data_IF_084236218265
#
_entry.id   IF_084236218265
#
_cell.length_a   1.000
_cell.length_b   1.000
_cell.length_c   1.000
_cell.angle_alpha   90.00
_cell.angle_beta   90.00
_cell.angle_gamma   90.00
#
_symmetry.space_group_name_H-M   'P 1'
#
loop_
_entity.id
_entity.type
_entity.pdbx_description
1 polymer ?
#
# COMPACT_ATOMS: atom_id res chain seq x y z
N UNK A 1 -5.58 14.63 9.05
CA UNK A 1 -5.87 16.29 8.33
C UNK A 1 -6.59 16.35 7.08
N UNK A 2 -6.82 15.12 6.33
CA UNK A 2 -6.99 15.48 4.55
C UNK A 2 -8.01 14.60 4.54
N UNK A 3 -8.79 15.13 4.00
CA UNK A 3 -9.77 14.42 3.34
C UNK A 3 -9.40 14.13 1.41
N UNK A 4 -9.82 12.86 0.88
CA UNK A 4 -9.27 12.81 -0.54
C UNK A 4 -10.77 12.14 -0.94
N UNK A 5 -11.33 12.93 -2.72
CA UNK A 5 -12.25 12.58 -3.26
C UNK A 5 -11.45 11.96 -4.31
N UNK A 6 -11.59 11.23 -4.74
CA UNK A 6 -10.92 10.30 -6.26
C UNK A 6 -12.19 9.86 -7.23
N UNK A 7 -12.08 10.76 -8.01
CA UNK A 7 -13.16 10.65 -9.50
C UNK A 7 -12.64 9.83 -9.93
N UNK A 8 -13.46 8.87 -10.87
CA UNK A 8 -12.81 8.06 -11.95
C UNK A 8 -13.93 7.52 -12.85
N UNK A 9 -13.42 7.29 -14.25
CA UNK A 9 -14.35 7.38 -15.51
C UNK A 9 -13.84 5.59 -15.99
N UNK A 10 -15.17 4.85 -15.93
CA UNK A 10 -14.39 3.36 -16.66
C UNK A 10 -14.00 3.30 -17.82
N UNK A 11 -13.17 2.28 -17.99
CA UNK A 11 -12.52 2.38 -19.28
C UNK A 11 -10.91 3.86 -19.70
N UNK A 12 -10.96 4.50 -18.48
CA UNK A 12 -9.80 5.23 -18.53
C UNK A 12 -9.29 5.05 -17.44
N UNK A 13 -7.55 4.71 -17.67
CA UNK A 13 -6.49 5.16 -16.63
C UNK A 13 -6.32 6.51 -15.89
N UNK A 14 -6.13 6.44 -14.78
CA UNK A 14 -6.05 6.99 -13.36
C UNK A 14 -7.33 7.75 -13.43
N UNK A 15 -6.93 8.58 -11.94
CA UNK A 15 -8.45 9.60 -11.24
C UNK A 15 -8.04 10.61 -11.77
N UNK A 16 -9.38 11.42 -11.57
CA UNK A 16 -9.38 12.61 -11.01
C UNK A 16 -9.35 12.78 -9.38
N UNK A 17 -8.26 13.85 -8.72
CA UNK A 17 -8.25 13.79 -7.27
C UNK A 17 -8.45 15.22 -6.83
N UNK A 18 -9.26 15.12 -5.71
CA UNK A 18 -9.40 16.64 -4.90
C UNK A 18 -8.94 15.86 -3.58
N UNK A 19 -7.81 16.97 -2.56
CA UNK A 19 -7.48 16.69 -1.46
C UNK A 19 -7.93 17.75 -1.43
N UNK A 20 -8.71 17.80 0.11
CA UNK A 20 -9.14 18.96 1.20
C UNK A 20 -8.10 19.10 2.28
N UNK A 21 -7.63 20.26 2.93
CA UNK A 21 -6.67 19.65 4.27
C UNK A 21 -8.13 20.38 5.09
N UNK A 22 -7.99 19.50 6.12
CA UNK A 22 -9.49 19.86 7.21
C UNK A 22 -9.07 21.38 7.78
N UNK A 23 -8.06 21.31 8.47
CA UNK A 23 -7.36 22.32 9.17
C UNK A 23 -8.18 23.48 8.96
N UNK A 24 -8.14 23.70 7.56
CA UNK A 24 -7.62 25.09 6.86
C UNK A 24 -9.37 25.71 5.58
N UNK A 25 -9.38 24.01 5.60
CA UNK A 25 -10.62 24.22 4.26
C UNK A 25 -9.67 24.44 2.65
N UNK A 26 -8.26 24.31 2.68
CA UNK A 26 -8.36 24.60 1.16
C UNK A 26 -8.19 23.18 0.45
N UNK A 27 -8.40 23.41 -0.37
CA UNK A 27 -8.83 22.22 -1.34
C UNK A 27 -7.64 22.28 -2.68
N UNK A 28 -7.04 21.41 -3.27
CA UNK A 28 -6.60 21.24 -5.02
C UNK A 28 -6.96 20.28 -5.62
N UNK A 29 -7.11 20.58 -6.81
CA UNK A 29 -7.53 19.45 -7.47
C UNK A 29 -6.47 19.08 -8.61
N UNK A 30 -6.12 17.77 -8.90
CA UNK A 30 -5.26 17.75 -10.13
C UNK A 30 -5.73 15.75 -10.62
N UNK A 31 -5.17 15.59 -12.01
CA UNK A 31 -5.44 14.41 -12.49
C UNK A 31 -3.94 13.79 -12.92
N UNK A 32 -4.24 12.56 -12.68
CA UNK A 32 -2.94 11.95 -12.81
C UNK A 32 -3.31 10.48 -14.10
N UNK A 33 -4.04 11.26 -15.02
CA UNK A 33 -4.82 10.80 -16.14
C UNK A 33 -3.99 10.95 -17.46
N UNK A 34 -3.28 10.14 -17.73
CA UNK A 34 -2.17 10.49 -19.02
C UNK A 34 -3.28 10.70 -19.70
N UNK A 35 -3.38 11.60 -20.89
CA UNK A 35 -3.88 11.71 -21.83
C UNK A 35 -4.64 10.94 -23.57
N UNK A 36 -3.57 10.42 -23.27
CA UNK A 36 -3.73 8.52 -24.43
C UNK A 36 -4.82 7.89 -23.83
N UNK A 37 -4.93 7.98 -23.03
CA UNK A 37 -5.19 6.45 -22.18
C UNK A 37 -6.82 6.80 -22.07
N UNK A 38 -7.19 8.01 -22.52
CA UNK A 38 -8.96 8.50 -23.03
C UNK A 38 -9.56 7.67 -23.68
N UNK A 39 -10.00 6.37 -23.78
CA UNK A 39 -10.73 5.76 -24.60
C UNK A 39 -12.43 5.22 -23.88
N UNK A 40 -13.22 6.27 -24.44
CA UNK A 40 -15.02 5.87 -24.12
C UNK A 40 -15.32 6.23 -22.68
N UNK A 41 -15.44 7.72 -22.41
CA UNK A 41 -15.92 7.85 -20.52
C UNK A 41 -17.54 7.24 -20.68
N UNK A 42 -17.37 6.69 -19.69
CA UNK A 42 -18.60 5.62 -18.84
C UNK A 42 -18.93 6.13 -17.66
N UNK A 43 -19.98 5.76 -16.65
CA UNK A 43 -19.95 6.15 -15.57
C UNK A 43 -19.10 6.84 -14.71
N UNK A 44 -19.22 7.53 -13.55
CA UNK A 44 -18.34 8.10 -13.01
C UNK A 44 -18.36 7.56 -11.55
N UNK A 45 -17.30 7.00 -10.70
CA UNK A 45 -17.36 6.22 -9.95
C UNK A 45 -16.38 7.30 -8.54
N UNK A 46 -16.95 7.85 -7.31
CA UNK A 46 -16.53 8.60 -6.45
C UNK A 46 -16.27 7.85 -5.03
N UNK A 47 -14.40 8.30 -4.77
CA UNK A 47 -14.49 7.33 -3.26
C UNK A 47 -14.09 8.16 -2.79
N UNK A 48 -14.43 8.17 -1.59
CA UNK A 48 -13.91 9.26 -0.61
C UNK A 48 -12.89 8.58 0.42
N UNK A 49 -11.62 8.89 1.02
CA UNK A 49 -10.87 8.72 1.86
C UNK A 49 -10.10 9.74 2.56
N UNK A 50 -11.08 9.15 4.28
CA UNK A 50 -10.82 10.28 5.25
C UNK A 50 -9.27 10.09 5.66
N UNK A 51 -8.14 10.88 5.78
CA UNK A 51 -7.03 9.87 6.63
C UNK A 51 -7.28 10.43 7.76
N UNK A 52 -8.36 10.61 9.00
CA UNK A 52 -8.48 10.65 10.06
C UNK A 52 -8.99 9.12 10.79
N UNK A 53 -10.04 8.24 9.66
CA UNK A 53 -9.95 7.20 10.07
C UNK A 53 -8.97 6.15 10.45
N UNK A 54 -7.76 6.41 9.58
CA UNK A 54 -6.46 5.10 10.03
C UNK A 54 -6.15 5.09 11.19
N UNK A 55 -6.33 3.62 11.52
CA UNK A 55 -7.22 2.61 13.05
C UNK A 55 -7.68 3.54 13.73
N UNK A 56 -8.58 4.19 13.21
CA UNK A 56 -9.32 5.52 14.46
C UNK A 56 -11.30 5.69 13.55
N UNK A 57 -11.90 3.99 13.40
CA UNK A 57 -12.91 3.98 13.11
C UNK A 57 -13.80 3.99 14.46
N UNK A 58 -14.95 3.74 13.76
CA UNK A 58 -15.88 3.03 15.22
C UNK A 58 -15.56 1.85 15.72
N UNK A 59 -15.27 1.17 14.44
CA UNK A 59 -14.59 -0.47 14.91
C UNK A 59 -13.60 -0.15 15.77
N UNK A 60 -13.52 -0.48 17.17
CA UNK A 60 -12.30 -0.84 17.84
C UNK A 60 -11.52 -2.12 17.94
N UNK A 61 -12.07 -3.09 17.24
CA UNK A 61 -11.44 -4.55 16.37
C UNK A 61 -10.93 -3.68 15.50
N UNK A 62 -11.61 -3.27 14.48
CA UNK A 62 -11.15 -3.31 13.02
C UNK A 62 -9.40 -2.40 13.06
N UNK A 63 -9.70 -1.64 14.08
CA UNK A 63 -8.59 -0.70 14.33
C UNK A 63 -7.57 -0.76 14.57
N UNK A 64 -7.45 -2.08 15.48
CA UNK A 64 -6.55 -2.80 15.91
C UNK A 64 -5.79 -3.76 14.97
N UNK A 65 -6.77 -4.70 14.36
CA UNK A 65 -6.62 -5.25 12.99
C UNK A 65 -5.77 -4.61 12.00
N UNK A 66 -6.21 -3.63 11.72
CA UNK A 66 -5.66 -2.24 10.80
C UNK A 66 -4.07 -2.17 11.46
N UNK A 67 -3.78 -1.65 12.75
CA UNK A 67 -3.24 -1.56 13.08
C UNK A 67 -1.39 -2.24 13.64
N UNK A 68 -2.17 -3.55 13.30
CA UNK A 68 -1.17 -4.58 13.56
C UNK A 68 -0.36 -4.59 11.92
N UNK A 69 -1.64 -5.10 11.55
CA UNK A 69 -1.32 -5.22 9.43
C UNK A 69 -0.13 -3.65 9.08
N UNK A 70 -0.53 -2.80 9.48
CA UNK A 70 0.00 -1.62 9.04
C UNK A 70 1.65 -2.22 9.71
N UNK A 71 1.78 -2.59 11.73
CA UNK A 71 2.73 -2.48 12.05
C UNK A 71 3.80 -3.70 11.20
N UNK A 72 2.76 -4.96 11.06
CA UNK A 72 3.39 -6.11 9.85
C UNK A 72 4.36 -5.56 9.04
N UNK A 73 3.70 -5.41 8.00
CA UNK A 73 3.98 -4.79 6.63
C UNK A 73 5.16 -3.90 6.77
N UNK A 74 5.25 -3.21 7.38
CA UNK A 74 6.12 -1.38 7.82
C UNK A 74 7.62 -2.21 8.16
N UNK A 75 7.26 -2.90 9.34
CA UNK A 75 8.57 -4.14 9.83
C UNK A 75 9.01 -5.27 9.42
N UNK A 76 8.48 -6.11 8.53
CA UNK A 76 9.05 -6.34 7.20
C UNK A 76 10.06 -5.41 5.83
N UNK A 77 9.09 -4.45 5.71
CA UNK A 77 9.58 -3.90 4.75
C UNK A 77 11.15 -3.05 5.12
N UNK A 78 11.32 -2.99 6.45
CA UNK A 78 12.74 -2.20 6.78
C UNK A 78 13.42 -3.72 7.42
N UNK A 79 13.52 -4.84 7.52
CA UNK A 79 14.15 -5.70 7.91
C UNK A 79 15.38 -6.23 7.02
N UNK A 80 15.07 -5.94 6.17
CA UNK A 80 15.91 -6.18 4.87
C UNK A 80 16.10 -7.40 4.85
N UNK A 81 15.31 -8.54 5.21
CA UNK A 81 14.81 -10.14 4.99
C UNK A 81 15.84 -10.34 4.96
N UNK A 82 17.05 -10.77 6.01
CA UNK A 82 17.86 -11.36 6.59
C UNK A 82 17.60 -11.46 7.77
N UNK A 83 18.59 -12.67 7.84
CA UNK A 83 18.22 -13.07 9.58
C UNK A 83 18.85 -12.36 10.23
N UNK A 84 18.16 -11.44 11.19
CA UNK A 84 18.88 -11.06 12.47
C UNK A 84 18.18 -11.36 13.90
N UNK A 85 18.21 -12.20 14.19
CA UNK A 85 20.22 -12.14 14.68
C UNK A 85 20.60 -13.25 14.01
N UNK A 86 21.69 -13.48 13.95
CA UNK A 86 22.33 -14.70 12.96
C UNK A 86 21.63 -15.62 13.62
N UNK A 87 20.87 -16.77 12.68
CA UNK A 87 20.67 -17.69 12.85
C UNK A 87 19.04 -18.29 12.92
N UNK A 88 18.07 -17.08 12.32
CA UNK A 88 17.14 -17.26 11.90
C UNK A 88 16.13 -16.21 13.63
N UNK A 89 15.39 -15.74 13.10
CA UNK A 89 14.86 -14.94 14.49
C UNK A 89 13.09 -15.32 14.66
N UNK A 90 12.51 -15.47 15.79
CA UNK A 90 11.08 -15.15 15.91
C UNK A 90 10.56 -13.89 15.04
N UNK A 91 8.92 -14.19 15.12
CA UNK A 91 8.27 -12.55 14.75
C UNK A 91 8.66 -11.64 15.44
N UNK A 92 9.00 -12.16 16.81
CA UNK A 92 9.37 -10.53 17.96
C UNK A 92 10.86 -10.21 17.80
N UNK A 93 11.85 -11.03 17.45
CA UNK A 93 12.92 -10.60 16.90
C UNK A 93 12.99 -9.55 15.79
N UNK A 94 12.00 -10.04 14.94
CA UNK A 94 11.68 -9.36 13.04
C UNK A 94 11.21 -8.31 13.80
N UNK A 95 10.42 -8.22 14.87
CA UNK A 95 9.72 -6.61 15.02
C UNK A 95 10.29 -6.07 15.76
N UNK A 96 11.50 -6.45 16.96
CA UNK A 96 12.51 -5.86 17.48
C UNK A 96 13.54 -4.72 16.39
N UNK A 97 13.77 -5.65 15.43
CA UNK A 97 14.56 -4.91 14.16
C UNK A 97 13.81 -4.16 12.72
N UNK A 98 12.17 -4.37 13.09
CA UNK A 98 11.70 -3.61 12.38
C UNK A 98 12.35 -2.19 12.31
N UNK A 99 11.93 -1.12 11.29
CA UNK A 99 11.95 -0.15 11.27
C UNK A 99 13.49 0.45 11.28
N UNK A 100 14.37 -0.72 11.23
CA UNK A 100 15.88 -0.31 11.24
C UNK A 100 16.54 0.27 10.00
N UNK A 101 16.26 0.04 8.94
CA UNK A 101 16.25 0.38 7.36
C UNK A 101 15.93 1.46 7.10
N UNK A 102 16.20 2.76 6.74
CA UNK A 102 15.50 3.78 6.47
C UNK A 102 15.11 3.88 4.76
N UNK A 103 16.22 3.30 4.43
CA UNK A 103 16.30 3.11 2.80
C UNK A 103 17.06 1.90 2.32
N UNK A 104 16.42 1.69 1.47
CA UNK A 104 16.62 0.30 0.53
C UNK A 104 18.32 -0.17 0.68
N UNK A 105 18.54 -1.23 0.78
CA UNK A 105 20.17 -1.58 1.29
C UNK A 105 20.86 -1.27 -0.36
N UNK A 106 22.02 -0.95 -0.38
CA UNK A 106 22.80 -1.43 -1.62
C UNK A 106 22.62 0.23 -2.74
N UNK A 107 21.33 1.00 -2.06
CA UNK A 107 21.57 2.38 -3.04
C UNK A 107 21.76 3.46 -2.34
N UNK A 108 22.28 4.26 -2.99
CA UNK A 108 22.57 6.01 -2.23
C UNK A 108 22.64 7.30 -3.11
N UNK A 109 22.34 8.20 -2.70
CA UNK A 109 22.00 9.22 -3.65
C UNK A 109 23.23 9.24 -4.74
N UNK A 110 24.29 8.50 -4.19
CA UNK A 110 25.64 9.27 -5.47
C UNK A 110 25.28 7.90 -6.68
N UNK A 111 24.69 6.95 -6.41
CA UNK A 111 24.77 5.78 -7.29
C UNK A 111 23.45 4.95 -7.79
N UNK A 112 22.19 6.07 -8.03
CA UNK A 112 20.73 5.43 -8.22
C UNK A 112 20.14 6.23 -8.60
N UNK A 113 21.34 7.02 -9.87
CA UNK A 113 20.82 8.06 -10.56
C UNK A 113 20.05 7.01 -11.63
N UNK A 114 18.16 7.34 -12.20
CA UNK A 114 17.63 6.65 -13.18
C UNK A 114 17.36 5.01 -12.58
N UNK A 115 17.47 5.56 -10.89
CA UNK A 115 17.03 3.71 -10.79
C UNK A 115 15.32 3.73 -10.38
N UNK A 116 14.27 3.17 -10.76
CA UNK A 116 13.15 3.12 -10.10
C UNK A 116 11.96 4.25 -10.88
N UNK A 117 12.84 4.82 -12.03
CA UNK A 117 12.22 5.95 -12.64
C UNK A 117 11.51 5.46 -13.89
N UNK A 118 10.15 5.73 -14.17
CA UNK A 118 9.18 5.69 -15.62
C UNK A 118 9.22 6.82 -15.70
N UNK A 119 9.21 6.85 -17.48
CA UNK A 119 8.61 8.46 -17.78
C UNK A 119 6.82 8.58 -17.52
N UNK A 120 6.82 9.29 -17.11
CA UNK A 120 5.30 10.23 -16.92
C UNK A 120 5.67 11.79 -17.61
N UNK A 121 4.54 12.14 -18.21
CA UNK A 121 4.30 13.58 -17.82
C UNK A 121 3.31 14.10 -16.59
N UNK A 122 3.15 13.59 -15.83
CA UNK A 122 2.47 13.62 -14.85
C UNK A 122 3.53 13.89 -13.31
N UNK A 123 4.28 12.85 -14.07
CA UNK A 123 5.13 12.77 -12.53
C UNK A 123 6.54 12.69 -13.07
N UNK A 124 7.50 13.52 -13.38
CA UNK A 124 8.25 13.72 -14.91
C UNK A 124 9.54 13.26 -13.87
N UNK A 125 10.18 11.84 -13.80
CA UNK A 125 11.13 11.59 -12.96
C UNK A 125 12.67 12.96 -13.20
N UNK A 126 13.35 13.44 -12.28
CA UNK A 126 14.13 13.98 -12.08
C UNK A 126 15.87 13.00 -12.49
N UNK A 127 16.40 12.80 -13.97
CA UNK A 127 17.20 12.00 -14.10
C UNK A 127 18.39 11.93 -13.55
N UNK A 128 19.00 12.67 -12.53
CA UNK A 128 19.64 13.30 -11.29
C UNK A 128 19.37 12.29 -10.52
N UNK A 129 18.55 11.66 -10.20
CA UNK A 129 17.66 10.92 -8.77
C UNK A 129 17.34 9.51 -8.94
N UNK A 130 17.59 9.10 -7.70
CA UNK A 130 16.82 8.04 -7.70
C UNK A 130 15.93 7.11 -7.20
N UNK A 131 15.00 6.73 -6.98
CA UNK A 131 13.24 6.66 -6.59
C UNK A 131 13.41 5.60 -6.05
N UNK A 132 14.07 4.45 -5.22
CA UNK A 132 14.46 3.46 -4.56
C UNK A 132 14.03 3.21 -3.37
N UNK A 133 13.44 2.41 -2.39
CA UNK A 133 12.88 2.49 -1.37
C UNK A 133 13.08 3.30 -0.70
N UNK A 134 12.13 4.42 0.13
CA UNK A 134 12.61 4.85 0.93
C UNK A 134 11.27 4.93 2.46
N UNK A 135 11.46 5.21 3.83
CA UNK A 135 10.96 5.29 4.63
C UNK A 135 10.34 3.81 5.17
N UNK A 136 9.50 4.16 6.24
CA UNK A 136 8.70 2.28 6.75
C UNK A 136 8.35 1.76 5.32
N UNK A 137 7.04 2.25 4.85
CA UNK A 137 7.35 1.61 3.48
C UNK A 137 7.82 1.06 2.44
N UNK A 138 9.16 1.54 2.76
CA UNK A 138 9.90 1.24 1.35
C UNK A 138 9.35 2.09 0.46
N UNK A 139 8.85 3.38 -0.21
CA UNK A 139 8.06 4.36 -1.41
C UNK A 139 9.42 3.96 -2.17
N UNK A 140 8.76 3.24 -2.96
CA UNK A 140 9.56 3.37 -4.72
C UNK A 140 9.05 4.25 -5.75
N UNK A 141 9.36 4.38 -6.94
CA UNK A 141 8.89 5.02 -7.95
C UNK A 141 8.79 6.55 -7.87
N UNK A 142 9.27 6.85 -8.88
CA UNK A 142 8.66 8.61 -9.05
C UNK A 142 7.57 8.76 -8.99
N UNK A 143 6.34 8.33 -9.69
CA UNK A 143 4.77 8.37 -9.37
C UNK A 143 4.50 8.41 -8.42
N UNK A 144 5.37 7.58 -7.07
CA UNK A 144 4.95 7.17 -5.87
C UNK A 144 5.54 8.81 -5.37
N UNK A 145 6.24 9.02 -5.27
CA UNK A 145 7.27 9.79 -4.92
C UNK A 145 6.25 11.58 -5.42
N UNK A 146 6.00 11.31 -6.66
CA UNK A 146 5.49 12.18 -7.29
C UNK A 146 3.75 12.73 -6.87
N UNK A 147 3.23 11.38 -7.10
CA UNK A 147 2.16 11.81 -6.28
C UNK A 147 1.99 11.62 -4.89
N UNK A 148 2.62 11.65 -4.08
CA UNK A 148 2.60 12.29 -2.19
C UNK A 148 3.47 13.23 -2.34
N UNK A 149 4.07 13.82 -3.23
CA UNK A 149 4.91 15.06 -3.13
C UNK A 149 3.44 15.92 -3.56
N UNK A 150 2.64 15.61 -4.39
CA UNK A 150 1.00 16.23 -5.03
C UNK A 150 0.05 16.44 -3.68
N UNK A 151 -0.16 15.59 -2.96
CA UNK A 151 -1.12 15.10 -2.00
C UNK A 151 -0.64 16.23 -0.54
N UNK A 152 0.70 16.22 -0.47
CA UNK A 152 1.54 17.18 0.87
C UNK A 152 1.72 18.52 0.57
N UNK A 153 2.01 18.74 -0.64
CA UNK A 153 2.76 19.98 -1.10
C UNK A 153 1.79 20.75 -2.52
N UNK A 154 1.09 19.91 -2.45
CA UNK A 154 0.85 20.85 -4.18
C UNK A 154 1.36 20.78 -5.11
N UNK A 155 2.64 20.24 -5.25
CA UNK A 155 3.78 19.96 -5.91
C UNK A 155 4.06 19.11 -5.97
N UNK A 156 4.20 18.43 -7.56
CA UNK A 156 5.30 17.57 -7.31
C UNK A 156 6.17 17.45 -7.69
N UNK A 157 7.11 18.44 -7.97
CA UNK A 157 8.59 18.67 -7.77
C UNK A 157 9.15 18.61 -7.06
N UNK A 158 8.70 18.52 -5.31
CA UNK A 158 8.88 18.66 -4.11
C UNK A 158 9.93 17.46 -3.89
N UNK A 159 9.42 16.76 -4.14
CA UNK A 159 9.75 14.79 -3.57
C UNK A 159 10.61 14.35 -4.70
N UNK A 160 10.32 14.95 -5.82
CA UNK A 160 11.25 14.44 -7.26
C UNK A 160 12.72 15.09 -7.42
N UNK A 161 12.43 15.91 -7.10
CA UNK A 161 14.06 16.57 -7.46
C UNK A 161 14.79 16.44 -5.99
N UNK A 162 13.78 16.13 -4.35
CA UNK A 162 14.54 16.07 -3.26
C UNK A 162 13.75 14.65 -2.71
N UNK A 163 14.33 13.09 -3.45
CA UNK A 163 13.50 12.31 -2.95
C UNK A 163 13.88 11.63 -1.00
N UNK A 164 15.05 12.07 -1.06
CA UNK A 164 15.60 11.71 0.31
C UNK A 164 15.53 12.40 1.51
N UNK A 165 14.64 13.41 1.36
CA UNK A 165 13.67 14.21 2.10
C UNK A 165 12.93 13.13 2.64
N UNK A 166 11.85 11.74 2.24
CA UNK A 166 11.61 10.78 3.08
C UNK A 166 12.29 9.55 3.81
N UNK A 167 13.37 10.16 3.97
CA UNK A 167 14.39 8.90 4.76
C UNK A 167 14.82 10.07 5.46
N UNK A 168 15.18 11.01 5.67
CA UNK A 168 15.79 12.34 6.62
C UNK A 168 15.08 12.62 7.83
N UNK A 169 13.72 13.22 7.22
CA UNK A 169 12.35 13.36 8.17
C UNK A 169 11.59 12.28 8.77
N UNK A 170 11.62 12.01 10.14
CA UNK A 170 11.17 10.68 10.06
C UNK A 170 9.56 10.51 10.43
N UNK A 171 8.85 12.37 10.47
CA UNK A 171 7.24 12.60 10.46
C UNK A 171 7.11 12.66 8.44
N UNK A 172 7.86 12.90 7.86
CA UNK A 172 8.02 12.60 6.34
C UNK A 172 7.45 11.00 6.01
N UNK A 173 8.38 10.55 6.58
CA UNK A 173 8.59 8.99 6.62
C UNK A 173 7.44 8.69 6.81
N UNK A 174 6.82 8.45 7.95
CA UNK A 174 5.63 8.15 8.44
C UNK A 174 4.50 8.61 7.77
N UNK A 175 4.41 9.85 7.36
CA UNK A 175 3.08 10.18 6.48
C UNK A 175 3.19 9.77 5.06
N UNK A 176 4.48 9.44 4.59
CA UNK A 176 4.58 8.28 3.43
C UNK A 176 3.67 7.29 3.75
N UNK A 177 4.45 6.41 4.54
CA UNK A 177 3.71 5.43 4.42
C UNK A 177 2.11 5.00 5.17
N UNK A 178 1.16 6.27 5.87
CA UNK A 178 0.14 5.99 5.73
C UNK A 178 -0.98 6.79 4.43
N UNK A 179 -0.43 7.36 3.71
CA UNK A 179 -0.72 7.57 3.10
C UNK A 179 -0.60 6.77 1.92
N UNK A 180 0.72 6.03 1.63
CA UNK A 180 0.43 4.93 0.58
C UNK A 180 -0.63 3.58 1.23
N UNK A 181 -0.74 3.15 2.49
CA UNK A 181 -2.14 2.44 3.21
C UNK A 181 -3.55 2.81 2.73
N UNK A 182 -3.53 4.34 2.98
CA UNK A 182 -4.81 4.77 2.72
C UNK A 182 -5.18 5.06 1.59
N UNK A 183 -4.43 5.45 0.51
CA UNK A 183 -5.12 5.60 -0.78
C UNK A 183 -5.01 4.56 -1.49
N UNK A 184 -6.16 3.89 -2.18
CA UNK A 184 -6.36 3.16 -3.16
C UNK A 184 -5.73 4.09 -4.71
N UNK A 185 -5.05 2.68 -4.93
CA UNK A 185 -3.98 2.75 -6.42
C UNK A 185 -4.84 2.03 -7.30
N UNK A 186 -5.53 2.53 -7.97
CA UNK A 186 -6.77 1.70 -8.83
C UNK A 186 -5.64 0.87 -10.19
N UNK A 187 -6.57 -0.46 -10.33
CA UNK A 187 -6.98 -1.00 -9.84
C UNK A 187 -7.23 -1.51 -8.15
N UNK A 188 -6.76 -1.34 -7.35
CA UNK A 188 -5.71 -2.01 -6.12
C UNK A 188 -7.14 -0.99 -4.95
N UNK A 189 -7.29 -1.85 -4.57
CA UNK A 189 -8.06 -1.08 -3.10
C UNK A 189 -6.94 -0.60 -1.87
N UNK A 190 -7.30 0.53 -1.03
CA UNK A 190 -6.06 0.68 -0.37
C UNK A 190 -6.12 -0.50 0.83
N UNK A 191 -5.35 -0.56 1.70
CA UNK A 191 -4.58 -1.61 2.40
C UNK A 191 -6.05 -0.98 3.40
N UNK A 192 -6.34 0.00 4.32
CA UNK A 192 -7.60 0.61 4.88
C UNK A 192 -8.50 -0.24 4.59
N UNK A 193 -9.38 0.13 3.15
CA UNK A 193 -10.31 -0.48 3.19
C UNK A 193 -10.61 -2.15 3.16
N UNK A 194 -9.43 -2.72 2.87
CA UNK A 194 -9.44 -4.17 2.71
C UNK A 194 -9.93 -5.05 4.14
N UNK A 195 -8.51 -3.84 5.22
CA UNK A 195 -8.53 -4.56 6.52
C UNK A 195 -10.20 -3.97 7.15
N UNK A 196 -11.05 -2.93 6.58
CA UNK A 196 -11.94 -2.33 7.42
C UNK A 196 -13.54 -3.00 6.56
N UNK A 197 -12.95 -3.71 5.54
CA UNK A 197 -14.16 -5.06 4.77
C UNK A 197 -15.07 -3.99 4.03
N UNK A 198 -14.60 -2.55 3.71
CA UNK A 198 -15.51 -1.69 2.59
C UNK A 198 -14.73 -2.03 1.44
N UNK A 199 -13.90 -2.96 1.03
CA UNK A 199 -13.90 -3.59 0.04
C UNK A 199 -13.66 -5.61 0.05
N UNK A 200 -14.24 -6.19 -0.60
CA UNK A 200 -14.25 -7.54 -0.65
C UNK A 200 -14.62 -8.10 -2.04
N UNK A 201 -13.58 -9.04 -2.08
CA UNK A 201 -14.15 -9.78 -3.83
C UNK A 201 -15.03 -10.25 -3.86
N UNK A 202 -15.20 -9.86 -5.14
CA UNK A 202 -17.12 -9.84 -5.58
C UNK A 202 -16.61 -11.69 -6.22
N UNK A 203 -17.99 -12.37 -5.71
CA UNK A 203 -18.00 -13.93 -6.19
C UNK A 203 -18.39 -13.22 -7.26
N UNK A 204 -17.49 -14.30 -8.74
CA UNK A 204 -17.95 -14.24 -10.12
C UNK A 204 -16.88 -13.42 -10.84
N UNK A 205 -16.37 -12.49 -10.46
CA UNK A 205 -15.08 -11.83 -11.17
C UNK A 205 -13.97 -12.94 -10.75
N UNK A 206 -13.95 -14.06 -10.41
CA UNK A 206 -12.60 -14.38 -10.21
C UNK A 206 -13.32 -16.61 -10.28
N UNK A 207 -12.46 -17.07 -10.69
CA UNK A 207 -13.03 -18.29 -10.70
C UNK A 207 -12.38 -18.93 -9.35
N UNK A 208 -13.41 -20.07 -8.98
CA UNK A 208 -12.77 -21.06 -7.71
C UNK A 208 -11.20 -20.92 -7.00
N UNK A 209 -10.38 -20.81 -8.59
CA UNK A 209 -9.17 -20.85 -8.16
C UNK A 209 -8.27 -19.56 -8.25
N UNK A 210 -8.96 -18.53 -8.23
CA UNK A 210 -8.21 -17.33 -8.41
C UNK A 210 -9.06 -16.37 -7.25
N UNK A 211 -9.15 -16.60 -6.15
CA UNK A 211 -9.56 -16.00 -4.94
C UNK A 211 -8.74 -14.94 -4.62
N UNK A 212 -8.93 -13.52 -4.42
CA UNK A 212 -8.51 -12.44 -3.99
C UNK A 212 -8.64 -12.93 -2.46
N UNK A 213 -7.99 -12.76 -1.21
CA UNK A 213 -8.44 -13.13 0.12
C UNK A 213 -8.70 -11.83 0.53
N UNK A 214 -9.34 -11.41 1.26
CA UNK A 214 -9.87 -10.19 2.10
C UNK A 214 -8.68 -10.29 3.58
N UNK A 215 -9.02 -8.87 3.84
CA UNK A 215 -8.18 -8.39 5.10
C UNK A 215 -6.77 -8.47 4.58
N UNK A 216 -6.33 -8.85 5.71
CA UNK A 216 -4.99 -8.84 6.12
C UNK A 216 -3.69 -9.46 4.44
N UNK A 217 -4.44 -11.01 4.22
CA UNK A 217 -3.65 -11.41 2.86
C UNK A 217 -3.31 -10.08 1.87
N UNK A 218 -4.91 -10.26 1.59
CA UNK A 218 -4.89 -8.29 0.60
C UNK A 218 -3.80 -7.45 0.53
N UNK A 219 -3.59 -6.49 1.75
CA UNK A 219 -2.66 -6.20 1.78
C UNK A 219 -1.21 -6.45 1.67
N UNK A 220 -0.33 -7.46 1.79
CA UNK A 220 0.60 -8.28 0.97
C UNK A 220 0.75 -8.15 -0.63
N UNK A 221 -0.89 -8.55 -0.95
CA UNK A 221 -0.88 -8.31 -2.59
C UNK A 221 -0.67 -6.81 -3.05
N UNK A 222 -1.23 -5.86 -2.16
CA UNK A 222 -1.75 -4.12 -2.41
C UNK A 222 0.14 -3.70 -2.56
N UNK A 223 0.62 -4.18 -1.43
CA UNK A 223 2.18 -3.45 -1.23
C UNK A 223 3.03 -4.40 -2.01
N UNK A 224 3.35 -5.51 -2.20
CA UNK A 224 4.14 -6.18 -3.09
C UNK A 224 3.73 -7.59 -4.19
N UNK A 225 2.47 -7.59 -4.06
CA UNK A 225 2.01 -8.84 -4.95
C UNK A 225 2.75 -8.90 -6.39
N UNK A 226 3.00 -7.93 -6.77
CA UNK A 226 3.95 -8.41 -8.12
C UNK A 226 5.08 -9.12 -7.89
N UNK A 227 5.67 -9.02 -6.98
CA UNK A 227 6.87 -10.15 -6.53
C UNK A 227 6.63 -10.82 -5.98
N UNK A 228 5.78 -10.95 -4.67
CA UNK A 228 5.62 -11.79 -3.46
C UNK A 228 4.50 -12.88 -3.64
N UNK A 229 3.67 -12.27 -4.48
CA UNK A 229 2.26 -12.91 -4.98
C UNK A 229 2.03 -14.05 -5.77
N UNK A 230 3.05 -13.84 -6.92
CA UNK A 230 3.15 -14.68 -8.15
C UNK A 230 3.05 -16.55 -7.83
N UNK A 231 2.26 -17.08 -8.43
CA UNK A 231 2.71 -18.48 -8.55
C UNK A 231 3.99 -18.93 -9.12
N UNK A 232 4.51 -18.22 -9.79
CA UNK A 232 6.24 -18.35 -9.67
C UNK A 232 7.25 -17.88 -8.84
N UNK A 233 6.50 -17.15 -7.35
CA UNK A 233 7.59 -16.48 -6.90
C UNK A 233 8.56 -17.42 -6.17
N UNK A 234 9.69 -17.17 -5.66
CA UNK A 234 10.63 -18.22 -5.20
C UNK A 234 10.42 -18.78 -4.22
N UNK A 235 11.31 -19.01 -3.44
CA UNK A 235 10.96 -20.12 -2.18
C UNK A 235 11.17 -18.95 -1.35
N UNK A 236 12.52 -17.72 -1.62
CA UNK A 236 12.26 -16.43 -0.72
C UNK A 236 11.47 -15.37 -0.98
N UNK A 237 10.38 -15.15 -1.99
CA UNK A 237 9.37 -14.51 -1.86
C UNK A 237 8.15 -15.38 -1.08
N UNK A 238 8.05 -16.55 -0.72
CA UNK A 238 7.20 -17.22 -0.19
C UNK A 238 7.44 -17.18 1.51
N UNK A 239 9.12 -17.03 1.56
CA UNK A 239 8.89 -16.80 2.69
C UNK A 239 9.26 -15.18 3.49
N UNK A 240 9.11 -14.13 2.45
CA UNK A 240 8.87 -12.91 2.90
C UNK A 240 7.46 -12.98 3.33
N UNK A 241 6.04 -13.58 3.00
CA UNK A 241 5.00 -13.46 3.06
C UNK A 241 4.47 -14.27 4.49
N UNK A 242 5.12 -15.26 4.51
CA UNK A 242 4.75 -15.76 6.14
C UNK A 242 5.38 -15.03 7.21
N UNK A 243 7.05 -14.13 7.07
CA UNK A 243 7.34 -13.60 7.98
C UNK A 243 6.25 -11.90 8.21
N UNK A 244 5.20 -11.85 6.52
CA UNK A 244 4.45 -11.01 7.71
C UNK A 244 3.38 -11.48 7.81
N UNK A 245 3.07 -12.32 7.93
CA UNK A 245 1.98 -13.34 8.74
C UNK A 245 2.19 -13.21 10.15
N UNK A 246 3.45 -13.58 10.57
CA UNK A 246 3.99 -14.37 11.92
C UNK A 246 3.92 -12.49 12.52
N UNK A 247 4.47 -11.62 11.72
CA UNK A 247 4.28 -10.19 12.33
C UNK A 247 3.22 -9.87 12.16
N UNK A 248 1.75 -10.15 11.83
CA UNK A 248 0.95 -9.67 12.07
C UNK A 248 0.44 -10.53 13.54
N UNK A 249 0.47 -11.64 13.45
CA UNK A 249 0.26 -12.15 14.44
C UNK A 249 0.28 -11.79 16.10
N UNK A 250 1.74 -11.72 15.93
CA UNK A 250 2.73 -11.14 16.43
C UNK A 250 2.46 -9.81 17.46
N UNK A 251 2.19 -8.70 16.56
CA UNK A 251 1.48 -7.25 16.88
C UNK A 251 -0.16 -7.44 16.99
N UNK A 252 -0.90 -8.57 16.67
CA UNK A 252 -2.13 -8.71 17.25
C UNK A 252 -2.29 -9.10 18.95
N UNK A 253 -0.95 -10.27 19.19
CA UNK A 253 -0.92 -10.40 20.07
C UNK A 253 -0.68 -9.23 21.30
N UNK A 254 0.13 -8.11 20.94
CA UNK A 254 0.77 -7.21 21.59
C UNK A 254 -0.41 -6.27 22.20
N UNK A 255 -1.50 -5.86 20.81
CA UNK A 255 -2.92 -5.39 20.89
C UNK A 255 -3.76 -5.83 21.90
N UNK A 256 -3.77 -7.50 22.19
CA UNK A 256 -4.43 -7.94 22.80
C UNK A 256 -5.64 -8.52 22.52
N UNK A 257 -5.16 -9.03 21.05
CA UNK A 257 -5.97 -9.94 20.90
C UNK A 257 -5.73 -11.57 21.85
N UNK A 258 -6.52 -12.34 21.57
CA UNK A 258 -6.28 -13.80 22.31
C UNK A 258 -5.91 -14.83 21.15
N UNK A 259 -5.22 -15.53 21.55
CA UNK A 259 -4.73 -17.47 20.66
C UNK A 259 -6.16 -17.64 19.66
N UNK A 260 -7.40 -17.18 20.09
CA UNK A 260 -8.30 -17.87 19.56
C UNK A 260 -8.99 -16.55 18.22
N UNK A 261 -8.94 -15.52 18.36
CA UNK A 261 -8.89 -14.30 17.87
C UNK A 261 -7.86 -14.27 16.51
N UNK A 262 -6.60 -15.10 16.94
CA UNK A 262 -5.55 -14.81 15.99
C UNK A 262 -5.64 -16.03 15.06
N UNK A 263 -6.01 -17.15 15.55
CA UNK A 263 -6.64 -18.24 15.11
C UNK A 263 -7.91 -18.10 13.70
N UNK A 264 -8.55 -17.26 14.30
CA UNK A 264 -9.60 -17.04 12.93
C UNK A 264 -9.01 -16.37 11.88
N UNK A 265 -8.45 -15.46 12.21
CA UNK A 265 -7.74 -14.56 11.08
C UNK A 265 -6.46 -15.65 10.54
N UNK A 266 -6.19 -16.49 11.00
CA UNK A 266 -5.74 -17.19 10.33
C UNK A 266 -5.77 -18.28 9.32
N UNK A 267 -7.82 -18.71 9.86
CA UNK A 267 -8.05 -19.50 9.12
C UNK A 267 -8.27 -19.48 7.80
N UNK A 268 -7.90 -18.67 7.27
CA UNK A 268 -7.78 -17.73 5.66
C UNK A 268 -7.11 -18.57 5.09
N UNK A 269 -5.70 -19.47 5.64
CA UNK A 269 -4.60 -20.15 5.73
C UNK A 269 -3.54 -19.06 4.54
N UNK A 270 -2.70 -18.22 5.72
CA UNK A 270 -1.98 -17.36 4.97
C UNK A 270 -0.53 -17.85 4.89
N UNK A 271 -0.40 -19.56 4.66
CA UNK A 271 0.70 -19.91 3.74
C UNK A 271 0.46 -20.21 2.45
N UNK A 272 -1.14 -19.76 2.12
CA UNK A 272 -1.57 -19.70 0.58
C UNK A 272 -1.63 -18.01 0.39
N UNK A 273 -1.06 -17.13 0.61
CA UNK A 273 -0.95 -15.94 1.52
C UNK A 273 -1.80 -14.74 0.22
N UNK A 274 -1.33 -15.56 -0.68
CA UNK A 274 -1.26 -14.59 -2.31
C UNK A 274 -2.22 -15.14 -2.83
N UNK A 275 -2.63 -14.90 -3.84
CA UNK A 275 -3.61 -15.35 -4.98
C UNK A 275 -3.26 -15.89 -5.78
N UNK A 276 -3.47 -16.90 -5.92
CA UNK A 276 -3.13 -18.13 -6.63
C UNK A 276 -3.57 -17.85 -8.48
N UNK A 277 -2.73 -16.57 -8.76
CA UNK A 277 -3.18 -16.63 -10.53
C UNK A 277 -1.58 -16.52 -11.25
N UNK A 278 -2.28 -17.56 -12.12
CA UNK A 278 -1.46 -17.93 -13.19
C UNK A 278 -0.92 -17.21 -14.49
N UNK A 279 -1.74 -15.82 -14.25
CA UNK A 279 -1.63 -14.21 -15.04
C UNK A 279 -1.07 -13.72 -14.14
N UNK A 280 0.19 -12.86 -15.24
CA UNK A 280 1.15 -11.60 -14.18
C UNK A 280 0.47 -10.42 -14.73
N UNK A 281 -0.80 -10.22 -14.94
CA UNK A 281 -1.48 -8.83 -15.69
C UNK A 281 -2.30 -8.70 -14.34
N UNK A 282 -1.71 -6.95 -14.19
CA UNK A 282 -2.69 -6.26 -13.11
C UNK A 282 -3.79 -6.20 -14.19
N UNK A 283 -4.87 -6.85 -14.89
CA UNK A 283 -5.85 -6.91 -15.92
C UNK A 283 -6.92 -7.70 -14.78
N UNK A 284 -6.18 -8.17 -13.93
CA UNK A 284 -6.87 -9.41 -12.22
C UNK A 284 -7.63 -8.26 -11.35
N UNK A 285 -6.71 -7.42 -11.42
CA UNK A 285 -7.91 -6.56 -10.79
C UNK A 285 -9.05 -6.04 -11.59
N UNK A 286 -10.22 -6.36 -11.10
CA UNK A 286 -11.50 -5.68 -11.77
C UNK A 286 -11.73 -4.64 -11.03
N UNK A 287 -12.04 -3.85 -11.36
CA UNK A 287 -13.12 -2.76 -11.71
C UNK A 287 -12.55 -2.11 -9.61
N UNK A 288 -12.00 -0.70 -9.63
CA UNK A 288 -11.79 0.43 -8.83
C UNK A 288 -13.99 0.36 -9.16
N UNK A 289 -14.09 0.16 -9.39
CA UNK A 289 -15.84 0.35 -9.75
C UNK A 289 -16.81 -0.59 -8.57
N UNK A 290 -16.12 -1.56 -8.06
CA UNK A 290 -16.70 -2.26 -7.01
C UNK A 290 -16.43 -2.24 -5.77
N UNK A 291 -15.64 -0.69 -5.32
CA UNK A 291 -15.99 -0.41 -4.21
C UNK A 291 -17.67 0.33 -3.89
N UNK A 292 -18.39 -0.88 -3.41
CA UNK A 292 -19.74 -0.99 -2.85
C UNK A 292 -19.20 0.01 -1.72
N UNK A 293 -19.46 1.36 -1.73
CA UNK A 293 -19.54 1.91 -0.42
C UNK A 293 -21.27 1.59 -0.05
N UNK A 294 -21.37 0.67 0.81
CA UNK A 294 -22.39 0.59 1.39
C UNK A 294 -22.78 1.29 2.17
N UNK A 295 -23.53 2.05 1.79
CA UNK A 295 -24.19 3.22 2.58
C UNK A 295 -24.78 2.58 3.89
N UNK A 296 -24.45 2.53 4.91
CA UNK A 296 -24.46 2.34 6.15
C UNK A 296 -25.43 3.64 6.21
N UNK A 297 -27.22 3.46 6.41
CA UNK A 297 -27.77 4.26 7.08
C UNK A 297 -27.59 3.76 8.68
#
# INVERSE_FOLDING_TARGET
DYLVEIRKKQGVWGELITITKKSNNQSYIYSDVESWWYSNPTPETVINVDFEDFANTTSQINNKRELAAFLANISKETTGGWQLPVGGGSAGDYAQWGLYFVHEVGYTSSNSAGTYSQSSTVYPPNPTKGYYGRGPIQLSWNYNYGAFSKFLYNDVSILLNNPDLVQQDGVLAFKSAIWFWMMPQCPKPSCHQTMHEQWIPQSGEYSASKMYKKGFAHTNNIINGGLECRTTSSAEFTQKVVLRSELYKFYMSILGFNSLDIALEDAGDYSTLCYESTSNSMQDYINCSVITLDNQN
#
